data_IF_726358594797
#
_entry.id   IF_726358594797
#
_cell.length_a   1.000
_cell.length_b   1.000
_cell.length_c   1.000
_cell.angle_alpha   90.00
_cell.angle_beta   90.00
_cell.angle_gamma   90.00
#
_symmetry.space_group_name_H-M   'P 1'
#
loop_
_entity.id
_entity.type
_entity.pdbx_description
1 polymer ?
#
# COMPACT_ATOMS: atom_id res chain seq x y z
N UNK A 1 -15.94 -14.66 4.49
CA UNK A 1 -16.15 -14.20 3.63
C UNK A 1 -15.49 -12.86 3.52
N UNK A 2 -14.20 -12.59 4.04
CA UNK A 2 -14.01 -10.82 4.98
C UNK A 2 -12.56 -10.76 4.21
N UNK A 3 -11.70 -12.09 4.22
CA UNK A 3 -10.58 -11.65 4.07
C UNK A 3 -10.17 -11.52 2.66
N UNK A 4 -11.08 -10.98 1.69
CA UNK A 4 -10.75 -10.84 0.26
C UNK A 4 -11.27 -9.34 0.18
N UNK A 5 -12.32 -9.19 0.96
CA UNK A 5 -12.82 -6.99 1.14
C UNK A 5 -11.26 -6.27 2.27
N UNK A 6 -11.15 -7.17 3.12
CA UNK A 6 -9.46 -6.81 3.92
C UNK A 6 -8.67 -6.19 2.59
N UNK A 7 -7.88 -7.52 1.93
CA UNK A 7 -6.95 -7.37 0.85
C UNK A 7 -7.16 -6.21 -0.02
N UNK A 8 -8.27 -5.61 -0.79
CA UNK A 8 -9.23 -4.87 -1.26
C UNK A 8 -8.44 -3.87 -0.76
N UNK A 9 -9.05 -4.03 0.33
CA UNK A 9 -9.00 -2.36 1.11
C UNK A 9 -7.79 -1.76 1.81
N UNK A 10 -7.00 -3.10 1.66
CA UNK A 10 -5.22 -2.42 2.12
C UNK A 10 -4.86 -1.81 0.58
N UNK A 11 -5.20 -2.49 -0.16
CA UNK A 11 -4.69 -1.97 -1.44
C UNK A 11 -4.89 -0.79 -2.14
N UNK A 12 -6.21 -0.33 -1.70
CA UNK A 12 -6.94 1.22 -1.98
C UNK A 12 -5.85 1.78 -1.11
N UNK A 13 -5.48 1.75 0.03
CA UNK A 13 -5.28 2.52 1.30
C UNK A 13 -4.01 2.41 0.84
N UNK A 14 -2.78 1.72 0.42
CA UNK A 14 -1.61 2.20 -0.36
C UNK A 14 -1.55 2.82 -1.42
N UNK A 15 -2.97 3.14 -2.44
CA UNK A 15 -2.65 3.60 -2.97
C UNK A 15 -2.73 5.48 -2.97
N UNK A 16 -3.34 4.94 -1.97
CA UNK A 16 -3.66 7.10 -1.47
C UNK A 16 -2.34 7.16 -0.90
N UNK A 17 -2.18 6.31 0.03
CA UNK A 17 -1.07 6.89 0.83
C UNK A 17 0.00 7.13 -0.03
N UNK A 18 0.32 7.07 -1.31
CA UNK A 18 1.41 7.16 -2.27
C UNK A 18 1.15 8.47 -2.67
N UNK A 19 -0.22 8.66 -3.23
CA UNK A 19 -0.75 9.70 -4.24
C UNK A 19 -0.95 10.84 -3.51
N UNK A 20 -0.98 10.59 -1.90
CA UNK A 20 -0.79 11.76 -0.63
C UNK A 20 0.26 11.86 -0.16
N UNK A 21 1.77 11.32 -0.91
CA UNK A 21 3.41 11.44 -0.50
C UNK A 21 3.63 11.01 0.70
N UNK A 22 2.55 10.27 1.39
CA UNK A 22 3.05 9.59 2.48
C UNK A 22 4.33 8.74 2.24
N UNK A 23 5.57 8.63 3.18
CA UNK A 23 6.01 7.05 3.13
C UNK A 23 5.47 5.90 3.16
N UNK A 24 6.36 5.36 2.13
CA UNK A 24 5.76 3.31 2.84
C UNK A 24 6.06 3.05 4.14
N UNK A 25 6.59 4.01 5.22
CA UNK A 25 6.59 3.09 6.65
C UNK A 25 5.47 3.41 7.02
N UNK A 26 4.89 4.43 6.72
CA UNK A 26 2.66 4.72 7.34
C UNK A 26 1.96 3.28 7.25
N UNK A 27 2.38 2.30 6.74
CA UNK A 27 1.74 1.29 6.53
C UNK A 27 1.31 0.74 7.98
N UNK A 28 -0.19 0.84 8.40
CA UNK A 28 -0.27 0.24 9.50
C UNK A 28 -0.36 -1.05 9.87
N UNK A 29 0.02 -1.91 8.75
CA UNK A 29 -0.11 -3.57 9.20
C UNK A 29 1.37 -3.84 9.46
N UNK A 30 1.45 -4.97 10.56
CA UNK A 30 2.48 -5.65 10.63
C UNK A 30 3.67 -6.00 9.67
N UNK A 31 4.98 -6.23 10.16
CA UNK A 31 5.64 -7.01 9.19
C UNK A 31 5.13 -8.22 9.24
N UNK A 32 4.74 -9.25 8.37
CA UNK A 32 4.58 -10.66 7.62
C UNK A 32 2.91 -10.73 7.53
N UNK A 33 2.18 -9.74 7.43
CA UNK A 33 1.03 -10.32 7.17
C UNK A 33 0.82 -9.17 6.14
N UNK A 34 -0.08 -10.27 5.60
CA UNK A 34 -0.91 -10.42 4.33
C UNK A 34 -1.16 -9.04 3.53
N UNK A 35 -2.41 -8.26 4.56
CA UNK A 35 -2.31 -7.16 4.74
C UNK A 35 -1.38 -5.97 4.54
N UNK A 36 0.10 -6.12 5.33
CA UNK A 36 0.85 -5.43 4.71
C UNK A 36 1.48 -5.38 3.39
N UNK A 37 1.22 -6.97 2.68
CA UNK A 37 1.90 -7.00 1.32
C UNK A 37 0.94 -6.35 0.45
N UNK A 38 -0.59 -6.21 0.82
CA UNK A 38 -1.39 -6.28 -0.18
C UNK A 38 -1.39 -4.46 -0.24
N UNK A 39 -1.12 -3.81 0.65
CA UNK A 39 -0.96 -2.73 0.80
C UNK A 39 0.38 -1.94 0.24
N UNK A 40 1.88 -2.53 0.50
CA UNK A 40 2.57 -2.50 -0.19
C UNK A 40 2.06 -1.82 -1.52
N UNK A 41 1.95 -3.03 -2.33
CA UNK A 41 1.57 -3.15 -3.88
C UNK A 41 0.60 -1.82 -4.31
N UNK A 42 -0.50 -1.73 -3.42
CA UNK A 42 -0.63 -0.91 -4.03
C UNK A 42 -0.24 1.10 -4.02
N UNK A 43 0.73 0.87 -2.70
CA UNK A 43 1.44 1.85 -2.37
C UNK A 43 2.86 1.70 -3.87
N UNK A 44 3.00 0.89 -4.33
CA UNK A 44 3.97 1.30 -5.57
C UNK A 44 3.46 1.14 -6.63
N UNK A 45 2.66 0.76 -7.17
CA UNK A 45 1.77 1.05 -8.38
C UNK A 45 0.98 2.65 -8.50
N UNK A 46 0.57 3.51 -7.54
CA UNK A 46 0.76 4.65 -7.16
C UNK A 46 1.70 5.51 -6.87
N UNK A 47 3.04 5.16 -6.76
CA UNK A 47 3.77 6.09 -5.97
C UNK A 47 4.61 6.30 -7.57
N UNK A 48 5.06 7.91 -8.04
CA UNK A 48 5.59 8.43 -9.04
C UNK A 48 6.87 7.57 -8.97
N UNK A 49 7.80 7.29 -10.80
CA UNK A 49 8.73 6.57 -10.48
C UNK A 49 9.49 7.35 -10.36
N UNK A 50 10.54 6.53 -9.91
CA UNK A 50 11.72 6.82 -8.62
C UNK A 50 12.38 8.21 -9.85
N UNK A 51 12.57 9.44 -9.55
CA UNK A 51 13.05 10.57 -10.39
C UNK A 51 14.68 9.59 -10.92
N UNK A 52 15.00 9.24 -12.56
CA UNK A 52 15.75 9.21 -12.75
C UNK A 52 17.09 10.94 -12.82
N UNK A 53 17.98 10.70 -12.55
CA UNK A 53 18.80 12.17 -12.72
C UNK A 53 19.97 11.19 -13.56
#
# INVERSE_FOLDING_TARGET
MEARAEIVRAIAAGQQAARDGQPVTACPHPRGDLLRTAWVRGYAQAAPPPAED
#
